data_IF_573422945246
#
_entry.id   IF_573422945246
#
_cell.length_a   1.000
_cell.length_b   1.000
_cell.length_c   1.000
_cell.angle_alpha   90.00
_cell.angle_beta   90.00
_cell.angle_gamma   90.00
#
_symmetry.space_group_name_H-M   'P 1'
#
loop_
_entity.id
_entity.type
_entity.pdbx_description
1 polymer ?
#
# COMPACT_ATOMS: atom_id res chain seq x y z
N UNK A 1 -28.39 -37.51 -24.44
CA UNK A 1 -27.86 -35.70 -24.80
C UNK A 1 -27.64 -35.06 -23.75
N UNK A 2 -26.33 -34.53 -23.53
CA UNK A 2 -25.96 -34.17 -22.25
C UNK A 2 -26.22 -32.35 -22.83
N UNK A 3 -27.22 -31.31 -22.22
CA UNK A 3 -27.05 -30.30 -21.97
C UNK A 3 -25.91 -30.17 -22.21
N UNK A 4 -25.22 -29.10 -23.08
CA UNK A 4 -24.85 -28.16 -23.13
C UNK A 4 -24.69 -26.78 -22.54
N UNK A 5 -24.29 -27.11 -21.13
CA UNK A 5 -23.99 -25.95 -20.49
C UNK A 5 -23.26 -24.67 -21.12
N UNK A 6 -24.34 -23.89 -22.06
CA UNK A 6 -23.44 -22.52 -21.91
C UNK A 6 -23.69 -21.40 -21.10
N UNK A 7 -22.32 -21.63 -20.48
CA UNK A 7 -21.70 -21.11 -19.07
C UNK A 7 -21.49 -19.14 -19.73
N UNK A 8 -22.83 -18.38 -19.71
CA UNK A 8 -21.82 -16.66 -19.98
C UNK A 8 -20.45 -16.57 -19.55
N UNK A 9 -19.47 -16.06 -19.85
CA UNK A 9 -17.93 -15.96 -19.35
C UNK A 9 -18.50 -14.89 -18.20
N UNK A 10 -17.92 -15.28 -16.99
CA UNK A 10 -18.23 -13.95 -16.39
C UNK A 10 -17.73 -13.01 -16.41
N UNK A 11 -17.84 -11.57 -16.12
CA UNK A 11 -18.02 -10.49 -16.04
C UNK A 11 -15.90 -9.96 -16.08
N UNK A 12 -15.40 -11.01 -15.52
CA UNK A 12 -14.19 -11.08 -15.02
C UNK A 12 -13.57 -11.58 -16.14
N UNK A 13 -13.75 -12.63 -16.96
CA UNK A 13 -13.26 -13.10 -18.22
C UNK A 13 -14.53 -12.46 -19.39
N UNK A 14 -15.08 -11.63 -19.68
CA UNK A 14 -15.54 -10.54 -20.53
C UNK A 14 -14.67 -9.27 -20.74
N UNK A 15 -14.16 -9.26 -19.71
CA UNK A 15 -13.28 -7.93 -19.24
C UNK A 15 -11.78 -8.06 -19.43
N UNK A 16 -11.62 -9.23 -19.34
CA UNK A 16 -10.20 -10.23 -19.50
C UNK A 16 -10.18 -10.08 -20.88
N UNK A 17 -11.18 -10.72 -22.02
CA UNK A 17 -11.51 -11.17 -23.34
C UNK A 17 -11.05 -9.79 -24.14
N UNK A 18 -11.94 -8.71 -23.77
CA UNK A 18 -12.10 -7.09 -24.16
C UNK A 18 -10.99 -6.89 -24.05
N UNK A 19 -9.87 -6.17 -22.62
CA UNK A 19 -8.96 -6.25 -22.68
C UNK A 19 -7.35 -6.29 -23.34
N UNK A 20 -7.67 -7.59 -23.45
CA UNK A 20 -6.62 -8.58 -24.59
C UNK A 20 -7.01 -8.31 -25.80
N UNK A 21 -8.08 -7.94 -26.14
CA UNK A 21 -8.57 -7.63 -27.68
C UNK A 21 -7.85 -6.31 -28.47
N UNK A 22 -8.15 -5.30 -27.29
CA UNK A 22 -7.97 -3.73 -27.61
C UNK A 22 -7.80 -3.34 -26.28
N UNK A 23 -6.06 -3.38 -26.08
CA UNK A 23 -5.59 -2.90 -24.66
C UNK A 23 -5.55 -1.52 -24.68
N UNK A 24 -5.11 -1.11 -25.65
CA UNK A 24 -5.04 0.41 -26.36
C UNK A 24 -6.31 1.22 -26.17
N UNK A 25 -7.35 0.63 -26.99
CA UNK A 25 -8.43 1.62 -26.57
C UNK A 25 -8.90 1.61 -25.57
N UNK A 26 -9.08 -0.25 -24.96
CA UNK A 26 -9.38 -0.11 -23.46
C UNK A 26 -8.94 0.79 -22.30
N UNK A 27 -7.36 1.31 -22.22
CA UNK A 27 -6.61 1.47 -21.40
C UNK A 27 -6.90 3.16 -21.94
N UNK A 28 -6.82 3.47 -22.86
CA UNK A 28 -7.41 5.24 -23.41
C UNK A 28 -8.48 5.66 -23.49
N UNK A 29 -9.58 4.79 -22.99
CA UNK A 29 -11.22 5.10 -22.44
C UNK A 29 -11.30 4.91 -20.81
N UNK A 30 -10.05 4.12 -20.84
CA UNK A 30 -9.64 3.97 -18.59
C UNK A 30 -8.60 5.45 -18.45
N UNK A 31 -7.88 5.89 -19.06
CA UNK A 31 -6.95 7.07 -18.84
C UNK A 31 -8.16 8.32 -18.81
N UNK A 32 -8.75 8.41 -19.69
CA UNK A 32 -9.22 9.53 -20.27
C UNK A 32 -10.39 9.49 -19.39
N UNK A 33 -11.02 8.65 -18.99
CA UNK A 33 -12.94 8.77 -18.58
C UNK A 33 -12.70 8.74 -16.67
N UNK A 34 -11.46 7.92 -16.60
CA UNK A 34 -11.51 7.57 -15.23
C UNK A 34 -10.49 7.74 -14.12
N UNK A 35 -9.09 8.32 -14.66
CA UNK A 35 -8.13 8.77 -13.75
C UNK A 35 -8.24 9.05 -12.28
N UNK A 36 -9.49 10.04 -12.21
CA UNK A 36 -9.96 10.17 -10.70
C UNK A 36 -10.77 8.94 -9.70
N UNK A 37 -11.85 9.07 -10.99
CA UNK A 37 -12.60 7.58 -10.40
C UNK A 37 -12.44 6.00 -10.68
N UNK A 38 -11.99 5.86 -11.38
CA UNK A 38 -10.90 4.52 -10.99
C UNK A 38 -10.24 4.42 -10.03
N UNK A 39 -9.23 5.75 -9.13
CA UNK A 39 -8.36 5.14 -8.24
C UNK A 39 -9.73 5.42 -6.91
N UNK A 40 -10.27 5.97 -7.45
CA UNK A 40 -11.87 6.37 -6.09
C UNK A 40 -12.83 4.90 -6.46
N UNK A 41 -12.21 4.14 -7.57
CA UNK A 41 -13.13 2.92 -7.29
C UNK A 41 -12.01 1.84 -6.92
N UNK A 42 -10.97 1.75 -7.29
CA UNK A 42 -10.22 0.76 -6.18
C UNK A 42 -9.74 0.64 -4.89
N UNK A 43 -10.18 2.24 -4.55
CA UNK A 43 -10.16 2.81 -2.81
C UNK A 43 -11.33 2.35 -2.72
N UNK A 44 -12.30 2.39 -3.49
CA UNK A 44 -13.55 1.87 -2.99
C UNK A 44 -13.97 0.20 -3.18
N UNK A 45 -12.69 -0.64 -4.00
CA UNK A 45 -13.09 -1.73 -3.95
C UNK A 45 -12.81 -2.55 -2.77
N UNK A 46 -11.55 -2.08 -2.40
CA UNK A 46 -10.52 -2.38 -1.68
C UNK A 46 -11.32 -1.63 -0.13
N UNK A 47 -11.80 -0.57 0.25
CA UNK A 47 -12.52 -0.32 1.20
C UNK A 47 -13.77 -0.78 1.78
N UNK A 48 -14.30 -1.47 0.15
CA UNK A 48 -15.58 -2.56 0.03
C UNK A 48 -15.14 -3.62 0.89
N UNK A 49 -14.19 -4.21 0.30
CA UNK A 49 -14.05 -5.45 1.03
C UNK A 49 -13.45 -5.50 2.36
N UNK A 50 -12.48 -4.50 2.80
CA UNK A 50 -12.62 -3.90 4.15
C UNK A 50 -13.70 -3.94 5.21
N UNK A 51 -14.71 -3.03 4.33
CA UNK A 51 -16.08 -3.16 4.84
C UNK A 51 -16.75 -4.06 4.98
N UNK A 52 -17.12 -4.88 4.58
CA UNK A 52 -17.32 -6.14 4.48
C UNK A 52 -16.54 -7.14 5.74
N UNK A 53 -15.63 -7.20 5.86
CA UNK A 53 -14.66 -7.39 7.17
C UNK A 53 -14.75 -7.14 8.05
N UNK A 54 -15.18 -5.16 8.37
CA UNK A 54 -15.71 -5.07 9.70
C UNK A 54 -17.03 -5.44 9.68
N UNK A 55 -18.59 -4.98 8.65
CA UNK A 55 -19.51 -5.84 9.52
C UNK A 55 -18.93 -7.47 9.81
N UNK A 56 -18.72 -8.36 9.15
CA UNK A 56 -18.97 -9.62 9.54
C UNK A 56 -18.13 -9.99 10.82
N UNK A 57 -16.85 -8.88 11.50
CA UNK A 57 -15.80 -8.41 12.66
C UNK A 57 -16.65 -8.30 13.46
N UNK A 58 -17.55 -7.13 13.03
CA UNK A 58 -18.60 -6.54 14.46
C UNK A 58 -19.35 -7.90 14.65
N UNK A 59 -19.96 -8.57 13.76
CA UNK A 59 -21.16 -9.55 14.30
C UNK A 59 -20.30 -10.72 14.38
N UNK A 60 -18.89 -11.10 15.23
CA UNK A 60 -18.67 -12.50 15.44
C UNK A 60 -18.01 -11.85 17.01
N UNK A 61 -17.47 -10.72 16.82
CA UNK A 61 -16.65 -10.10 18.50
C UNK A 61 -17.41 -8.89 18.91
N UNK A 62 -16.99 -8.88 19.82
CA UNK A 62 -17.47 -7.56 21.22
C UNK A 62 -16.23 -6.51 20.58
N UNK A 63 -16.18 -5.35 20.31
CA UNK A 63 -15.97 -4.42 20.38
C UNK A 63 -15.18 -3.53 21.69
N UNK A 64 -15.51 -4.22 22.56
CA UNK A 64 -15.18 -3.79 24.22
C UNK A 64 -13.99 -5.02 24.59
N UNK A 65 -14.32 -5.98 24.07
CA UNK A 65 -13.15 -7.08 24.23
C UNK A 65 -12.30 -7.66 23.20
N UNK A 66 -12.53 -7.33 21.93
CA UNK A 66 -11.45 -7.98 20.68
C UNK A 66 -11.33 -6.39 20.32
N UNK A 67 -10.17 -6.03 19.73
CA UNK A 67 -9.63 -4.85 18.60
C UNK A 67 -8.84 -5.68 17.64
N UNK A 68 -9.73 -5.57 16.22
CA UNK A 68 -8.52 -6.04 15.45
C UNK A 68 -8.46 -4.64 14.64
N UNK A 69 -6.62 -4.64 13.91
CA UNK A 69 -6.05 -3.77 13.02
C UNK A 69 -5.08 -4.29 12.06
N UNK A 70 -5.47 -4.45 10.79
CA UNK A 70 -4.98 -4.57 9.84
C UNK A 70 -3.07 -3.89 10.03
N UNK A 71 -2.10 -4.64 9.36
CA UNK A 71 -0.86 -3.62 9.44
C UNK A 71 -1.00 -3.36 7.57
N UNK A 72 0.21 -2.81 7.49
CA UNK A 72 0.26 -2.48 6.10
C UNK A 72 1.57 -3.64 5.82
N UNK A 73 1.06 -4.00 4.07
CA UNK A 73 2.12 -5.02 3.61
C UNK A 73 3.49 -5.42 4.07
N UNK A 74 4.14 -6.65 4.78
CA UNK A 74 5.53 -7.02 4.83
C UNK A 74 6.55 -6.84 3.86
N UNK A 75 6.28 -6.79 2.65
CA UNK A 75 6.81 -6.41 1.67
C UNK A 75 7.31 -7.67 0.99
N UNK A 76 7.67 -8.80 1.98
CA UNK A 76 8.05 -10.19 1.17
C UNK A 76 7.08 -11.56 0.94
N UNK A 77 5.76 -11.62 1.69
CA UNK A 77 4.84 -12.01 1.30
C UNK A 77 3.57 -11.91 0.12
N UNK A 78 3.70 -10.84 0.10
CA UNK A 78 3.05 -10.12 -0.97
C UNK A 78 3.14 -10.95 -2.08
N UNK A 79 2.16 -12.57 -1.58
CA UNK A 79 1.68 -12.85 -3.39
C UNK A 79 1.33 -12.53 -4.58
N UNK A 80 1.80 -11.97 -5.43
CA UNK A 80 1.78 -12.19 -6.57
C UNK A 80 0.41 -12.28 -7.29
N UNK A 81 -0.66 -11.58 -6.65
CA UNK A 81 -1.98 -12.24 -7.10
C UNK A 81 -3.56 -11.36 -6.33
N UNK A 82 -2.76 -10.07 -5.53
CA UNK A 82 -3.99 -9.06 -4.78
C UNK A 82 -3.60 -8.26 -4.70
N UNK A 83 -5.14 -7.31 -5.36
CA UNK A 83 -4.68 -5.81 -5.00
C UNK A 83 -4.55 -4.86 -3.55
N UNK A 84 -5.20 -6.53 -2.94
CA UNK A 84 -4.68 -5.92 -1.16
C UNK A 84 -3.47 -6.91 -1.03
N UNK A 85 -2.74 -6.16 -0.58
CA UNK A 85 -1.74 -7.00 0.19
C UNK A 85 -1.80 -7.41 1.10
N UNK A 86 -0.88 -9.06 1.35
CA UNK A 86 -1.28 -9.86 3.02
C UNK A 86 -1.24 -9.07 3.79
N UNK A 87 -2.65 -8.83 4.22
CA UNK A 87 -2.74 -8.22 6.05
C UNK A 87 -2.57 -9.24 6.82
N UNK A 88 -1.28 -8.41 7.56
CA UNK A 88 -1.25 -9.20 8.92
C UNK A 88 -2.59 -8.32 9.72
N UNK A 89 -3.35 -9.63 10.62
CA UNK A 89 -4.00 -8.86 11.61
C UNK A 89 -3.27 -9.05 13.03
N UNK A 90 -3.07 -7.49 13.65
CA UNK A 90 -2.89 -6.88 14.98
C UNK A 90 -4.12 -7.81 15.45
N UNK A 91 -4.63 -8.20 16.74
CA UNK A 91 -5.54 -8.77 17.72
C UNK A 91 -4.73 -8.01 19.10
N UNK A 92 -5.78 -7.35 19.63
CA UNK A 92 -5.74 -7.23 21.07
C UNK A 92 -7.08 -7.46 22.04
N UNK A 93 -7.09 -8.56 23.09
CA UNK A 93 -7.92 -9.09 23.51
C UNK A 93 -8.10 -8.99 24.97
N UNK A 94 -9.42 -8.15 25.14
CA UNK A 94 -9.37 -6.89 26.68
C UNK A 94 -9.89 -8.40 27.26
N UNK A 95 -9.51 -9.28 27.52
CA UNK A 95 -9.90 -10.47 28.28
C UNK A 95 -9.24 -11.02 29.41
N UNK A 96 -9.99 -11.07 30.62
CA UNK A 96 -8.51 -11.18 31.70
C UNK A 96 -9.21 -13.07 31.73
N UNK A 97 -9.90 -13.63 31.44
CA UNK A 97 -10.07 -14.89 31.25
C UNK A 97 -9.52 -15.61 30.50
N UNK A 98 -8.27 -16.88 30.94
CA UNK A 98 -7.69 -17.42 30.08
C UNK A 98 -8.67 -18.55 29.05
N UNK A 99 -9.56 -18.91 29.76
CA UNK A 99 -10.81 -19.64 28.49
C UNK A 99 -11.21 -19.10 27.52
N UNK A 100 -11.75 -17.55 27.23
CA UNK A 100 -12.06 -17.12 26.54
C UNK A 100 -11.14 -16.26 25.83
N UNK A 101 -10.04 -16.01 26.30
CA UNK A 101 -9.20 -16.08 25.51
C UNK A 101 -8.88 -16.86 23.99
N UNK A 102 -9.08 -17.88 24.91
CA UNK A 102 -8.77 -19.07 23.71
C UNK A 102 -9.36 -19.34 22.70
N UNK A 103 -10.60 -19.13 23.44
CA UNK A 103 -12.35 -19.61 22.73
C UNK A 103 -12.53 -17.97 21.78
N UNK A 104 -11.73 -16.98 21.86
CA UNK A 104 -11.82 -15.55 20.87
C UNK A 104 -10.48 -16.07 19.81
N UNK A 105 -9.33 -16.57 20.21
CA UNK A 105 -8.44 -16.91 19.12
C UNK A 105 -8.94 -17.56 18.33
N UNK A 106 -9.20 -19.03 18.76
CA UNK A 106 -9.91 -19.60 18.01
C UNK A 106 -11.14 -19.18 17.02
N UNK A 107 -11.80 -18.47 17.31
CA UNK A 107 -13.04 -18.06 16.66
C UNK A 107 -12.23 -16.89 15.70
N UNK A 108 -11.22 -16.45 15.93
CA UNK A 108 -10.43 -15.21 14.89
C UNK A 108 -9.67 -16.16 13.82
N UNK A 109 -9.17 -17.55 14.32
CA UNK A 109 -8.23 -17.97 13.55
C UNK A 109 -9.03 -18.75 12.36
N UNK A 110 -10.63 -19.66 12.60
CA UNK A 110 -11.71 -20.05 11.70
C UNK A 110 -11.96 -19.24 11.16
N UNK A 111 -12.26 -17.41 11.38
CA UNK A 111 -12.52 -16.70 10.72
C UNK A 111 -11.42 -16.17 9.45
N UNK A 112 -10.20 -16.39 9.49
CA UNK A 112 -9.10 -16.28 8.72
C UNK A 112 -8.65 -17.30 8.08
N UNK A 113 -9.08 -18.46 8.60
CA UNK A 113 -8.96 -19.77 7.87
C UNK A 113 -10.15 -19.73 6.25
N UNK A 114 -11.53 -19.08 6.52
CA UNK A 114 -12.36 -18.93 5.30
C UNK A 114 -12.15 -17.48 4.60
N UNK A 115 -11.21 -16.55 4.80
CA UNK A 115 -10.87 -15.68 3.95
C UNK A 115 -9.46 -15.76 3.71
N UNK A 116 -9.36 -15.45 2.51
CA UNK A 116 -7.96 -15.97 1.60
C UNK A 116 -7.03 -14.85 1.80
N UNK A 117 -7.41 -13.87 1.50
CA UNK A 117 -6.42 -12.06 1.93
C UNK A 117 -6.11 -12.28 3.00
N UNK A 118 -6.89 -12.72 4.22
CA UNK A 118 -5.35 -12.69 5.79
C UNK A 118 -4.23 -13.61 5.79
N UNK A 119 -3.10 -13.01 5.98
CA UNK A 119 -1.73 -14.18 5.66
C UNK A 119 -1.54 -14.48 7.14
N UNK A 120 -1.27 -13.49 8.22
CA UNK A 120 -1.04 -13.99 9.68
C UNK A 120 -1.56 -13.10 10.80
N UNK A 121 -1.54 -14.00 11.23
CA UNK A 121 -1.81 -13.42 12.71
C UNK A 121 -1.06 -12.87 13.61
N UNK A 122 -0.85 -11.62 13.89
CA UNK A 122 -0.46 -11.37 15.27
C UNK A 122 -1.00 -10.98 16.56
N UNK A 123 -0.22 -11.76 17.32
CA UNK A 123 -1.37 -11.51 18.72
C UNK A 123 -0.86 -10.82 19.57
N UNK A 124 -0.97 -9.83 20.20
CA UNK A 124 -0.67 -9.03 21.47
C UNK A 124 -1.44 -9.19 22.41
N UNK A 125 -0.78 -10.25 23.43
CA UNK A 125 -1.24 -11.22 24.48
C UNK A 125 -1.20 -10.10 25.53
N UNK A 126 -0.58 -8.81 25.45
CA UNK A 126 -0.07 -8.39 27.20
C UNK A 126 0.11 -7.06 26.30
N UNK A 127 0.21 -6.03 27.38
CA UNK A 127 0.42 -4.88 27.63
C UNK A 127 1.90 -4.25 27.64
N UNK A 128 2.41 -5.52 27.94
CA UNK A 128 3.93 -4.86 27.41
C UNK A 128 4.78 -5.36 26.36
N UNK A 129 4.17 -6.21 25.42
CA UNK A 129 4.36 -6.53 24.55
C UNK A 129 4.24 -5.45 23.31
N UNK A 130 6.33 -4.53 22.81
CA UNK A 130 6.04 -3.68 21.79
C UNK A 130 5.05 -3.97 20.55
N UNK A 131 4.61 -3.26 19.74
CA UNK A 131 4.47 -3.54 18.39
C UNK A 131 5.72 -3.70 17.52
N UNK A 132 6.55 -3.08 18.17
CA UNK A 132 8.38 -2.99 17.71
C UNK A 132 8.57 -4.40 17.16
N UNK A 133 8.26 -5.28 18.37
CA UNK A 133 8.56 -6.65 18.02
C UNK A 133 7.89 -7.83 17.08
N UNK A 134 7.25 -7.00 16.41
CA UNK A 134 6.01 -7.46 15.68
C UNK A 134 6.18 -7.14 14.07
N UNK A 135 7.21 -6.31 13.75
CA UNK A 135 7.33 -5.45 12.74
C UNK A 135 8.63 -5.12 12.02
N UNK A 136 9.52 -6.05 12.90
CA UNK A 136 10.97 -5.89 12.19
C UNK A 136 11.56 -5.94 10.64
N UNK A 137 10.68 -6.47 10.06
CA UNK A 137 10.53 -6.46 8.32
C UNK A 137 10.88 -5.07 7.85
N UNK A 138 9.55 -4.49 7.78
CA UNK A 138 9.25 -3.36 6.93
C UNK A 138 9.25 -1.59 7.72
N UNK A 139 9.63 -1.90 8.84
CA UNK A 139 9.50 -0.25 9.76
C UNK A 139 9.83 0.49 9.32
N UNK A 140 9.45 1.54 8.93
CA UNK A 140 8.61 2.05 9.95
C UNK A 140 6.70 1.99 8.99
N UNK A 141 6.58 1.63 7.54
CA UNK A 141 5.60 1.71 7.14
C UNK A 141 4.48 0.62 7.36
N UNK A 142 4.51 -0.19 8.05
CA UNK A 142 3.39 -1.04 8.98
C UNK A 142 2.44 0.04 9.82
N UNK A 143 2.74 0.25 10.33
CA UNK A 143 2.54 1.00 12.18
C UNK A 143 1.54 1.72 11.38
N UNK A 144 2.62 3.02 10.58
CA UNK A 144 1.60 3.96 9.70
C UNK A 144 -0.04 3.76 8.64
N UNK A 145 0.66 2.63 8.23
CA UNK A 145 -0.44 2.28 7.11
C UNK A 145 -1.53 1.15 7.96
N UNK A 146 -1.12 0.92 9.17
CA UNK A 146 -2.36 0.28 9.81
C UNK A 146 -4.14 0.85 9.76
N UNK A 147 -4.75 -0.12 9.42
CA UNK A 147 -6.58 0.29 9.69
C UNK A 147 -7.01 -0.59 10.65
N UNK A 148 -7.79 0.07 11.18
CA UNK A 148 -8.82 -0.47 12.16
C UNK A 148 -10.10 -1.19 11.53
N UNK A 149 -10.22 -2.41 11.89
CA UNK A 149 -11.40 -2.98 11.65
C UNK A 149 -12.63 -3.15 12.79
N UNK A 150 -11.82 -3.25 13.61
CA UNK A 150 -13.13 -3.85 15.18
C UNK A 150 -12.27 -3.08 16.30
N UNK A 151 -13.14 -2.79 17.72
CA UNK A 151 -12.78 -1.88 18.44
C UNK A 151 -13.50 -0.98 19.04
N UNK A 152 -12.94 -0.20 20.08
CA UNK A 152 -13.43 1.24 20.67
C UNK A 152 -12.79 2.02 20.18
N UNK A 153 -13.21 3.52 20.34
CA UNK A 153 -12.63 4.58 20.17
C UNK A 153 -11.03 4.47 20.93
N UNK A 154 -11.47 4.33 21.93
CA UNK A 154 -10.48 4.32 23.01
C UNK A 154 -8.85 3.41 22.27
N UNK A 155 -9.74 2.23 22.00
CA UNK A 155 -8.94 1.36 21.72
C UNK A 155 -7.40 1.55 20.68
N UNK A 156 -8.29 2.76 19.15
CA UNK A 156 -7.68 3.58 18.53
C UNK A 156 -6.59 4.38 19.20
N UNK A 157 -7.45 5.05 20.14
CA UNK A 157 -6.57 6.29 20.79
C UNK A 157 -5.57 5.52 21.11
N UNK A 158 -5.63 4.56 21.64
CA UNK A 158 -4.36 3.56 22.35
C UNK A 158 -3.22 3.31 21.59
N UNK A 159 -3.41 2.26 20.44
CA UNK A 159 -3.21 2.41 19.30
C UNK A 159 -2.17 3.34 18.74
N UNK A 160 -2.69 4.45 18.73
CA UNK A 160 -2.48 5.84 17.93
C UNK A 160 -0.81 6.03 18.62
N UNK A 161 -1.29 6.37 20.19
CA UNK A 161 0.18 6.68 20.73
C UNK A 161 0.93 6.02 21.11
N UNK A 162 0.99 4.65 21.39
CA UNK A 162 1.77 3.24 21.12
C UNK A 162 2.21 3.94 20.20
N UNK A 163 2.13 3.71 19.05
CA UNK A 163 2.66 4.04 17.18
C UNK A 163 3.36 5.26 17.35
N UNK A 164 3.06 6.18 17.61
CA UNK A 164 4.08 7.61 18.29
C UNK A 164 4.99 7.83 18.52
N UNK A 165 5.18 6.95 20.29
CA UNK A 165 5.82 6.38 20.94
C UNK A 165 7.02 5.67 20.02
N UNK A 166 6.75 4.72 19.30
CA UNK A 166 7.48 3.48 19.17
C UNK A 166 7.87 4.41 17.35
N UNK A 167 7.79 5.09 16.65
CA UNK A 167 8.37 5.96 16.11
C UNK A 167 9.60 6.55 16.36
N UNK A 168 9.17 7.27 17.80
CA UNK A 168 9.95 8.01 18.43
C UNK A 168 11.07 7.51 19.29
N UNK A 169 11.09 6.11 19.17
CA UNK A 169 12.12 5.11 19.92
C UNK A 169 12.83 4.46 18.73
N UNK A 170 12.52 4.73 17.43
CA UNK A 170 13.19 4.16 16.29
C UNK A 170 14.70 4.49 16.65
N UNK A 171 15.58 3.53 16.09
CA UNK A 171 16.99 4.51 16.84
C UNK A 171 17.61 5.10 15.31
N UNK A 172 18.53 5.75 15.15
CA UNK A 172 19.29 6.63 14.12
C UNK A 172 19.80 5.38 12.94
N UNK A 173 20.29 4.15 13.57
CA UNK A 173 20.88 2.83 13.03
C UNK A 173 19.97 2.27 12.28
N UNK A 174 18.21 2.25 12.58
CA UNK A 174 17.43 1.62 12.15
C UNK A 174 16.78 2.29 11.05
N UNK A 175 16.30 3.52 11.26
CA UNK A 175 16.38 4.63 10.03
C UNK A 175 17.33 4.63 8.74
N UNK A 176 18.66 4.82 9.19
CA UNK A 176 19.40 4.55 8.65
C UNK A 176 19.11 3.10 7.25
N UNK A 177 19.09 1.99 8.19
CA UNK A 177 18.79 0.88 7.68
C UNK A 177 17.65 1.18 6.52
N UNK A 178 17.00 1.57 7.14
CA UNK A 178 15.41 1.53 6.53
C UNK A 178 15.64 2.39 4.70
N UNK A 179 16.03 3.43 5.35
CA UNK A 179 16.70 4.57 3.97
C UNK A 179 17.33 3.62 2.92
N UNK A 180 18.59 2.71 3.26
CA UNK A 180 19.06 2.02 2.70
C UNK A 180 18.32 0.93 1.90
N UNK A 181 18.14 -0.50 2.63
CA UNK A 181 17.46 -1.42 2.38
C UNK A 181 16.09 -1.16 1.41
N UNK A 182 15.68 0.19 1.74
CA UNK A 182 14.16 0.22 0.65
C UNK A 182 14.43 1.44 0.14
N UNK A 183 14.70 2.57 0.32
CA UNK A 183 14.30 3.97 -0.59
C UNK A 183 15.22 3.68 -1.33
N UNK A 184 16.62 4.02 -1.03
CA UNK A 184 18.09 3.67 -1.96
C UNK A 184 17.46 2.54 -2.92
N UNK A 185 17.22 1.47 -2.10
CA UNK A 185 17.40 -0.24 -3.45
C UNK A 185 16.17 0.53 -4.42
N UNK A 186 15.42 0.61 -4.41
CA UNK A 186 13.87 0.79 -5.05
C UNK A 186 14.20 2.39 -6.14
N UNK A 187 14.86 3.24 -5.75
CA UNK A 187 15.27 4.47 -6.14
C UNK A 187 16.49 4.03 -7.31
N UNK A 188 17.55 2.68 -7.23
CA UNK A 188 18.14 2.44 -8.07
C UNK A 188 17.55 1.85 -9.01
N UNK A 189 16.38 0.63 -8.49
CA UNK A 189 15.88 -0.03 -9.35
C UNK A 189 14.94 0.89 -10.36
N UNK A 190 14.14 1.80 -9.77
CA UNK A 190 13.86 3.16 -10.94
C UNK A 190 15.21 3.43 -11.84
N UNK A 191 15.85 3.86 -11.35
CA UNK A 191 17.06 4.58 -12.48
C UNK A 191 17.58 3.43 -13.26
N UNK A 192 17.85 2.09 -12.82
CA UNK A 192 17.75 0.95 -13.76
C UNK A 192 16.80 1.11 -14.59
N UNK A 193 15.41 1.04 -14.13
CA UNK A 193 14.16 0.81 -15.30
C UNK A 193 14.33 2.22 -16.53
N UNK A 194 14.53 3.32 -15.90
CA UNK A 194 14.83 4.52 -16.82
C UNK A 194 16.02 4.01 -18.02
N UNK A 195 17.00 3.48 -17.68
CA UNK A 195 18.07 3.32 -17.86
C UNK A 195 18.24 1.75 -19.25
N UNK A 196 17.01 1.22 -18.84
CA UNK A 196 16.83 -0.09 -19.58
C UNK A 196 17.89 -1.28 -19.06
N UNK A 197 18.47 -1.39 -18.37
CA UNK A 197 19.14 -2.42 -18.08
C UNK A 197 19.18 -3.12 -17.03
N UNK A 198 17.99 -3.64 -16.83
CA UNK A 198 17.13 -4.90 -16.31
C UNK A 198 16.22 -5.66 -16.37
N UNK A 199 16.03 -7.02 -16.38
CA UNK A 199 14.81 -8.28 -16.94
C UNK A 199 13.89 -7.31 -15.76
N UNK A 200 13.09 -6.25 -16.83
CA UNK A 200 12.38 -5.56 -15.75
C UNK A 200 10.67 -5.77 -16.63
N UNK A 201 10.18 -5.64 -15.39
CA UNK A 201 8.33 -5.67 -15.71
C UNK A 201 8.08 -4.26 -16.94
N UNK A 202 9.20 -3.74 -17.39
CA UNK A 202 8.94 -2.37 -17.87
C UNK A 202 9.89 -2.30 -19.44
N UNK A 203 9.46 -2.44 -20.25
CA UNK A 203 10.92 -2.78 -21.27
C UNK A 203 10.55 -1.26 -22.53
N UNK A 204 10.67 -0.10 -22.58
CA UNK A 204 10.55 0.71 -23.32
C UNK A 204 11.02 0.45 -24.83
N UNK A 205 11.63 -0.16 -24.54
CA UNK A 205 12.56 -0.90 -26.11
C UNK A 205 10.97 -1.33 -26.86
N UNK A 206 10.85 -1.92 -26.35
CA UNK A 206 9.63 -3.25 -26.82
C UNK A 206 8.17 -2.61 -26.34
N UNK A 207 7.96 -1.31 -25.59
CA UNK A 207 6.91 -0.74 -25.40
C UNK A 207 6.34 -1.96 -24.57
N UNK A 208 6.83 -2.40 -23.61
CA UNK A 208 5.99 -3.92 -23.10
C UNK A 208 5.40 -3.40 -21.24
N UNK A 209 4.63 -3.67 -20.81
CA UNK A 209 4.60 -3.70 -19.19
C UNK A 209 4.32 -5.45 -18.99
N UNK A 210 5.29 -5.99 -18.08
CA UNK A 210 4.90 -7.02 -17.58
C UNK A 210 4.64 -7.81 -16.23
N UNK A 211 3.43 -8.42 -16.12
CA UNK A 211 3.14 -9.12 -14.80
C UNK A 211 3.16 -10.22 -14.36
N UNK A 212 4.02 -11.06 -13.24
CA UNK A 212 3.60 -12.16 -13.45
C UNK A 212 3.50 -12.58 -11.85
N UNK A 213 3.22 -11.76 -11.22
CA UNK A 213 2.98 -11.56 -9.59
C UNK A 213 4.18 -12.91 -9.23
N UNK A 214 4.54 -13.72 -9.11
CA UNK A 214 5.40 -14.60 -8.44
C UNK A 214 6.96 -13.63 -8.48
N UNK A 215 6.96 -13.21 -9.37
CA UNK A 215 8.75 -12.89 -9.60
C UNK A 215 8.73 -11.31 -8.84
N UNK A 216 9.59 -10.87 -7.97
CA UNK A 216 9.54 -9.49 -7.66
C UNK A 216 9.87 -8.72 -8.59
N UNK A 217 11.05 -8.84 -9.60
CA UNK A 217 11.37 -8.22 -10.81
C UNK A 217 10.01 -7.56 -11.59
N UNK A 218 8.94 -8.68 -11.61
CA UNK A 218 7.95 -8.50 -12.68
C UNK A 218 6.64 -8.49 -11.92
N UNK A 219 6.68 -7.57 -10.73
CA UNK A 219 5.12 -6.16 -11.10
C UNK A 219 5.22 -5.42 -11.27
N UNK A 220 5.03 -4.95 -12.52
CA UNK A 220 4.77 -4.17 -13.56
C UNK A 220 5.67 -2.41 -12.62
N UNK A 221 4.80 -1.89 -12.16
CA UNK A 221 4.60 -0.49 -11.81
C UNK A 221 5.37 -0.44 -10.27
N UNK A 222 4.78 -1.39 -9.64
CA UNK A 222 5.13 -1.63 -8.17
C UNK A 222 6.17 -1.14 -7.23
N UNK A 223 7.07 -1.66 -7.41
CA UNK A 223 8.44 -1.76 -7.10
C UNK A 223 9.16 -0.64 -8.19
N UNK A 224 9.25 -0.69 -8.88
CA UNK A 224 10.06 0.09 -9.73
C UNK A 224 9.43 1.78 -9.55
N UNK A 225 8.03 2.10 -8.88
CA UNK A 225 7.79 3.54 -8.67
C UNK A 225 6.57 3.25 -7.75
N UNK A 226 5.39 2.98 -7.36
CA UNK A 226 4.75 3.12 -6.01
C UNK A 226 5.31 2.81 -4.81
N UNK A 227 6.52 1.75 -4.61
CA UNK A 227 7.27 2.18 -3.62
C UNK A 227 8.56 3.07 -3.09
N UNK A 228 8.75 3.14 -4.32
CA UNK A 228 9.83 4.49 -4.16
C UNK A 228 8.73 5.74 -3.52
N UNK A 229 8.08 6.19 -4.14
CA UNK A 229 6.87 6.93 -3.44
C UNK A 229 6.79 6.81 -1.97
N UNK A 230 5.92 5.53 -1.70
CA UNK A 230 5.41 5.19 -0.45
C UNK A 230 7.02 5.61 0.87
N UNK A 231 7.93 4.44 0.26
CA UNK A 231 8.81 4.21 1.67
C UNK A 231 9.44 5.66 1.64
N UNK A 232 9.63 6.39 0.99
CA UNK A 232 10.64 7.62 1.05
C UNK A 232 9.23 8.56 2.17
N UNK A 233 7.85 8.37 1.44
CA UNK A 233 7.31 9.44 2.32
C UNK A 233 6.89 8.54 4.20
N UNK A 234 6.97 7.60 3.80
CA UNK A 234 6.58 6.71 5.27
C UNK A 234 8.22 7.43 6.12
N UNK A 235 9.93 7.20 5.36
CA UNK A 235 10.55 8.07 5.91
C UNK A 235 10.50 9.33 6.77
N UNK A 236 9.90 10.13 5.84
CA UNK A 236 9.58 11.61 5.80
C UNK A 236 8.91 11.31 6.82
N UNK A 237 7.67 10.69 6.92
CA UNK A 237 6.48 10.97 8.19
C UNK A 237 7.08 10.49 9.54
N UNK A 238 8.11 9.31 9.45
CA UNK A 238 8.57 9.19 10.73
C UNK A 238 9.59 10.41 11.42
N UNK A 239 10.45 10.63 10.29
CA UNK A 239 11.34 11.63 11.07
C UNK A 239 10.41 13.05 11.84
N UNK A 240 9.56 13.29 10.81
CA UNK A 240 8.86 14.53 11.02
C UNK A 240 7.98 14.11 12.17
N UNK A 241 7.63 13.28 12.69
CA UNK A 241 7.41 12.82 14.09
C UNK A 241 7.81 12.47 15.05
N UNK A 242 9.55 12.47 14.73
CA UNK A 242 10.47 12.69 15.97
C UNK A 242 10.69 13.72 16.34
N UNK A 243 10.44 14.90 15.38
CA UNK A 243 11.26 16.61 16.03
C UNK A 243 9.63 17.55 16.27
N UNK A 244 8.50 16.61 15.97
CA UNK A 244 7.41 18.02 16.72
C UNK A 244 6.87 17.74 17.97
N UNK A 245 6.14 18.37 18.72
CA UNK A 245 5.32 17.33 19.81
C UNK A 245 4.80 16.00 19.83
N UNK A 246 4.45 15.59 21.26
CA UNK A 246 3.74 14.27 21.13
C UNK A 246 2.42 14.42 20.79
N UNK A 247 2.19 15.26 21.40
CA UNK A 247 0.57 15.97 21.22
C UNK A 247 0.20 15.80 19.72
N UNK A 248 0.92 17.05 19.03
CA UNK A 248 0.88 17.12 17.28
C UNK A 248 0.99 15.97 16.70
N UNK A 249 2.34 15.28 16.59
CA UNK A 249 2.71 14.25 16.50
C UNK A 249 1.11 12.52 16.66
N UNK A 250 0.87 12.57 17.64
CA UNK A 250 -0.98 12.10 17.56
C UNK A 250 -2.04 12.79 17.00
N UNK A 251 -1.96 13.89 16.70
CA UNK A 251 -2.97 14.85 16.24
C UNK A 251 -3.28 14.38 14.22
N UNK A 252 -1.39 14.52 14.19
CA UNK A 252 -0.72 14.40 12.91
C UNK A 252 -1.84 13.14 12.14
N UNK A 253 -1.15 11.87 13.61
CA UNK A 253 -1.37 10.55 12.91
C UNK A 253 -2.70 10.47 12.50
N UNK A 254 -3.63 10.89 13.40
CA UNK A 254 -5.10 10.92 13.36
C UNK A 254 -5.52 11.55 12.09
N UNK A 255 -5.49 12.43 11.63
CA UNK A 255 -5.54 13.01 10.29
C UNK A 255 -4.85 12.96 9.46
N UNK A 256 -4.24 11.95 9.16
CA UNK A 256 -3.51 11.47 7.79
C UNK A 256 -4.14 10.80 7.28
N UNK A 257 -4.15 10.84 5.98
CA UNK A 257 -5.21 10.38 4.82
C UNK A 257 -4.79 8.89 4.40
N UNK A 258 -5.68 7.67 4.28
CA UNK A 258 -5.00 6.27 3.89
C UNK A 258 -4.53 5.79 2.59
N UNK A 259 -5.00 7.17 1.35
CA UNK A 259 -4.45 7.02 0.54
C UNK A 259 -3.22 7.77 0.19
N UNK A 260 -1.92 7.18 -0.72
CA UNK A 260 -0.69 7.94 -1.08
C UNK A 260 -1.41 8.80 -2.14
N UNK A 261 -2.43 9.27 -2.48
CA UNK A 261 -2.42 10.10 -3.29
C UNK A 261 -2.61 11.10 -2.71
N UNK A 262 -3.73 11.37 -1.88
CA UNK A 262 -3.90 12.17 -0.67
C UNK A 262 -3.01 12.76 0.47
N UNK A 263 -2.66 11.42 1.14
CA UNK A 263 -0.97 11.65 2.00
C UNK A 263 -0.30 12.61 0.96
N UNK A 264 0.36 13.04 -0.06
CA UNK A 264 0.97 13.47 -1.12
C UNK A 264 0.76 14.86 -0.62
N UNK A 265 -0.53 15.53 -0.80
CA UNK A 265 -1.18 16.29 -0.61
C UNK A 265 -1.12 17.14 0.95
N UNK A 266 -1.83 16.41 1.66
CA UNK A 266 -1.60 16.69 3.31
C UNK A 266 -0.45 16.67 3.63
N UNK A 267 0.45 16.34 2.96
CA UNK A 267 2.13 16.20 3.32
C UNK A 267 2.73 17.68 3.16
N UNK A 268 1.95 18.15 1.78
CA UNK A 268 2.64 19.41 1.19
C UNK A 268 1.68 20.52 2.02
N UNK A 269 0.78 20.43 2.37
CA UNK A 269 -0.66 21.20 3.28
C UNK A 269 0.21 21.60 4.78
N UNK A 270 0.87 20.04 5.40
CA UNK A 270 0.88 20.47 6.59
C UNK A 270 2.95 20.93 6.29
N UNK A 271 3.09 21.49 5.44
CA UNK A 271 4.60 21.94 5.06
C UNK A 271 5.29 21.27 5.45
N UNK A 272 5.21 19.50 5.63
CA UNK A 272 6.54 18.29 5.71
C UNK A 272 7.06 18.46 4.37
N UNK A 273 6.95 18.14 3.18
CA UNK A 273 7.69 18.42 1.72
C UNK A 273 8.19 19.36 1.78
N UNK A 274 8.52 19.93 2.35
CA UNK A 274 9.69 21.63 2.34
C UNK A 274 10.27 21.08 1.09
N UNK A 275 10.08 22.44 0.29
CA UNK A 275 11.05 22.70 -1.17
C UNK A 275 10.48 22.32 -2.59
N UNK A 276 9.17 21.39 -2.52
CA UNK A 276 8.29 20.83 -3.20
C UNK A 276 7.68 22.51 -3.41
N UNK A 277 7.10 22.78 -4.76
CA UNK A 277 6.39 23.74 -5.56
C UNK A 277 5.06 22.68 -5.27
N UNK A 278 3.54 23.65 -5.43
CA UNK A 278 2.10 22.77 -5.40
C UNK A 278 2.41 22.35 -6.69
N UNK A 279 3.23 22.76 -8.21
CA UNK A 279 3.33 22.17 -9.51
C UNK A 279 3.69 20.70 -9.40
N UNK A 280 5.05 20.51 -8.55
CA UNK A 280 5.75 19.36 -8.39
C UNK A 280 5.14 18.30 -7.67
N UNK A 281 4.24 19.33 -6.63
CA UNK A 281 3.53 18.19 -5.70
C UNK A 281 1.99 17.27 -6.44
N UNK A 282 1.73 18.18 -7.33
CA UNK A 282 0.55 17.65 -8.59
C UNK A 282 1.19 16.74 -9.61
N UNK A 283 2.11 17.09 -9.76
CA UNK A 283 3.06 16.46 -10.76
C UNK A 283 3.54 14.75 -10.20
N UNK A 284 3.66 14.72 -9.15
CA UNK A 284 3.88 13.70 -8.33
C UNK A 284 3.04 12.53 -8.43
N UNK A 285 1.52 13.14 -7.90
CA UNK A 285 0.73 12.65 -7.57
C UNK A 285 -0.24 11.93 -8.96
N UNK A 286 -0.15 13.12 -10.14
CA UNK A 286 -0.54 12.42 -11.31
C UNK A 286 0.12 11.21 -11.97
N UNK A 287 1.59 11.60 -11.74
CA UNK A 287 2.50 9.97 -11.92
C UNK A 287 2.60 9.05 -11.37
N UNK A 288 2.05 8.98 -9.58
CA UNK A 288 1.79 8.18 -8.72
C UNK A 288 0.60 7.55 -9.50
N UNK A 289 -0.64 8.22 -9.76
CA UNK A 289 -2.01 7.40 -10.22
C UNK A 289 -2.05 6.71 -11.47
N UNK A 290 -1.21 7.20 -12.20
CA UNK A 290 -0.82 6.83 -13.70
C UNK A 290 0.16 5.09 -13.17
N UNK A 291 0.95 5.04 -12.36
CA UNK A 291 1.63 4.25 -12.59
C UNK A 291 0.44 3.10 -11.22
N UNK A 292 -0.06 3.52 -10.75
CA UNK A 292 -1.29 2.59 -9.96
C UNK A 292 -2.32 2.43 -10.75
N UNK A 293 -2.69 2.48 -11.66
CA UNK A 293 -3.93 2.28 -12.56
C UNK A 293 -2.84 1.17 -13.47
N UNK A 294 -1.49 1.22 -14.09
CA UNK A 294 -1.24 0.06 -14.43
C UNK A 294 -1.05 -1.00 -13.59
N UNK A 295 -0.27 -1.04 -12.22
CA UNK A 295 -0.38 -1.77 -11.55
C UNK A 295 -0.97 -2.78 -11.18
N UNK A 296 -2.80 -2.14 -10.66
CA UNK A 296 -3.98 -2.66 -10.67
C UNK A 296 -4.27 -3.43 -11.81
N UNK A 297 -4.07 -2.90 -13.20
CA UNK A 297 -4.90 -3.12 -14.45
C UNK A 297 -4.12 -4.47 -14.44
N UNK A 298 -3.16 -4.52 -14.45
CA UNK A 298 -2.11 -5.91 -14.98
C UNK A 298 -2.45 -6.90 -13.95
N UNK A 299 -2.46 -6.67 -12.42
CA UNK A 299 -2.90 -7.24 -11.46
C UNK A 299 -4.37 -8.15 -11.66
N UNK A 300 -5.12 -7.39 -11.85
CA UNK A 300 -6.51 -7.75 -12.52
C UNK A 300 -6.63 -8.83 -13.16
N UNK A 301 -5.68 -8.60 -14.62
CA UNK A 301 -5.68 -9.89 -15.87
C UNK A 301 -5.02 -10.79 -15.11
N UNK A 302 -3.84 -10.60 -14.23
CA UNK A 302 -2.73 -11.96 -13.79
C UNK A 302 -4.25 -12.58 -12.39
N UNK A 303 -4.83 -11.79 -12.10
CA UNK A 303 -6.12 -12.58 -11.28
C UNK A 303 -6.92 -13.59 -12.09
N UNK A 304 -7.03 -13.25 -13.26
CA UNK A 304 -8.16 -13.39 -14.04
C UNK A 304 -7.89 -15.26 -15.09
N UNK A 305 -6.23 -14.75 -15.33
CA UNK A 305 -5.81 -16.03 -15.83
C UNK A 305 -4.76 -17.00 -14.92
N UNK A 306 -4.02 -16.37 -14.06
CA UNK A 306 -3.33 -16.98 -12.95
C UNK A 306 -1.76 -17.18 -13.63
N UNK A 307 -1.37 -16.74 -15.33
CA UNK A 307 -0.69 -16.36 -15.95
C UNK A 307 0.06 -15.30 -16.38
N UNK A 308 1.79 -14.78 -16.49
CA UNK A 308 2.54 -14.24 -16.68
C UNK A 308 1.23 -13.59 -17.69
N UNK A 309 1.16 -11.86 -17.04
CA UNK A 309 0.17 -10.92 -18.18
C UNK A 309 1.58 -9.95 -19.06
N UNK A 310 1.76 -9.87 -19.83
CA UNK A 310 2.69 -9.14 -20.77
C UNK A 310 1.63 -7.94 -21.83
N UNK A 311 1.24 -6.77 -21.39
CA UNK A 311 0.45 -5.38 -22.42
C UNK A 311 1.87 -4.65 -23.04
N UNK A 312 1.60 -4.70 -24.50
CA UNK A 312 2.09 -4.12 -25.91
C UNK A 312 1.31 -3.11 -25.34
N UNK A 313 2.06 -1.47 -25.08
CA UNK A 313 1.18 -0.22 -25.52
C UNK A 313 1.80 0.24 -26.67
N UNK A 314 1.35 1.42 -27.51
CA UNK A 314 1.29 2.34 -28.06
C UNK A 314 2.88 3.10 -27.77
N UNK A 315 3.31 3.33 -28.72
CA UNK A 315 4.46 4.89 -28.31
C UNK A 315 4.07 5.98 -27.40
N UNK A 316 2.87 6.44 -27.34
CA UNK A 316 2.29 7.48 -26.76
C UNK A 316 2.04 7.20 -25.48
N UNK A 317 1.28 5.99 -25.11
CA UNK A 317 1.08 5.26 -23.99
C UNK A 317 2.46 5.27 -22.77
N UNK A 318 3.12 4.60 -23.58
CA UNK A 318 4.81 4.24 -23.16
C UNK A 318 5.58 5.74 -22.81
N UNK A 319 5.66 6.74 -23.73
CA UNK A 319 6.13 7.76 -22.95
C UNK A 319 5.73 8.31 -22.20
N UNK A 320 4.16 8.29 -22.21
CA UNK A 320 3.49 8.84 -20.07
C UNK A 320 4.01 7.68 -19.60
N UNK A 321 3.86 6.30 -19.48
CA UNK A 321 4.45 5.75 -18.41
C UNK A 321 6.45 6.35 -17.70
N UNK A 322 7.02 6.52 -19.17
CA UNK A 322 8.75 6.83 -19.11
C UNK A 322 8.75 7.99 -18.47
N UNK A 323 7.85 9.53 -18.34
CA UNK A 323 7.91 10.35 -18.29
C UNK A 323 7.27 10.50 -16.89
N UNK A 324 6.45 9.95 -16.43
CA UNK A 324 5.72 9.64 -14.95
C UNK A 324 6.71 9.17 -14.02
N UNK A 325 7.33 7.68 -14.59
CA UNK A 325 8.60 7.34 -13.92
C UNK A 325 9.95 8.15 -13.55
N UNK A 326 10.07 9.41 -14.77
CA UNK A 326 11.44 10.25 -14.40
C UNK A 326 11.04 11.78 -13.65
N UNK A 327 9.43 11.67 -13.59
CA UNK A 327 8.69 12.42 -12.55
C UNK A 327 9.02 11.97 -11.12
N UNK A 328 8.92 11.03 -10.71
CA UNK A 328 8.92 10.16 -9.52
C UNK A 328 10.55 10.62 -9.28
N UNK A 329 10.94 9.88 -10.06
CA UNK A 329 12.93 9.75 -9.81
C UNK A 329 13.08 11.69 -9.23
N UNK A 330 12.51 12.03 -10.20
CA UNK A 330 13.36 13.90 -10.07
C UNK A 330 12.67 14.07 -8.68
N UNK A 331 11.50 14.07 -8.45
CA UNK A 331 10.55 14.76 -7.26
C UNK A 331 11.17 14.04 -6.02
N UNK A 332 11.29 12.67 -5.78
CA UNK A 332 11.67 12.19 -4.85
C UNK A 332 13.24 11.92 -4.44
N UNK A 333 14.13 12.42 -5.24
CA UNK A 333 15.55 12.51 -5.46
C UNK A 333 15.45 13.89 -4.66
N UNK A 334 14.92 15.03 -5.00
CA UNK A 334 14.49 16.32 -3.99
C UNK A 334 14.27 16.27 -2.98
N UNK A 335 13.22 15.20 -2.76
CA UNK A 335 12.55 15.17 -1.19
C UNK A 335 13.87 14.39 -0.23
N UNK A 336 15.16 13.76 -1.04
CA UNK A 336 15.60 13.02 -0.22
C UNK A 336 16.69 13.95 -0.14
N UNK A 337 16.66 15.18 -0.81
CA UNK A 337 18.00 15.75 -0.54
C UNK A 337 18.01 17.00 0.55
N UNK A 338 16.37 17.23 0.64
CA UNK A 338 16.16 17.85 1.88
C UNK A 338 16.49 17.53 3.36
N UNK A 339 17.93 18.21 3.48
CA UNK A 339 18.02 18.11 4.96
C UNK A 339 16.67 18.70 5.91
N UNK A 340 16.21 18.07 6.80
CA UNK A 340 15.34 18.10 7.65
C UNK A 340 15.51 19.60 8.50
N UNK A 341 15.55 20.84 8.03
CA UNK A 341 16.02 22.15 8.77
C UNK A 341 14.70 21.66 9.73
N UNK A 342 15.22 21.60 11.36
CA UNK A 342 14.71 22.06 12.31
C UNK A 342 13.19 22.76 12.31
N UNK A 343 12.35 23.05 12.28
CA UNK A 343 11.26 23.67 12.26
C UNK A 343 10.96 24.63 13.39
N UNK A 344 11.37 26.08 12.75
CA UNK A 344 11.65 26.90 13.69
C UNK A 344 10.70 27.21 14.30
N UNK A 345 9.93 27.21 15.64
CA UNK A 345 9.15 27.52 16.10
C UNK A 345 8.34 29.02 15.83
N UNK A 346 6.53 29.01 14.94
CA UNK A 346 6.31 30.16 15.04
C UNK A 346 6.13 31.34 16.04
#
# INVERSE_FOLDING_TARGET
MAAASTSFPSLKELSYKTCMRDPDTSLSCFIQDNLKRYSALCASFSERCLYFDCSELSSLFDPDKVCILTTGSDGREEKASRNESPIELILYINVKDKEQVKIISAKIEAYIAKKPHFFQILDIKSEESSLYKMLEKVMPARPLHAKFLLGTKENLEKYTIQTVREIRSISPKDLKKFRVDFCNSHLAQLKKCLEGTEDQSISFKNNTISYDGKNFKKRSTKYVALRVVQYNLDLIICNYLKEIPEEEAIAFLKAMPRTTHELIEFLYKRQVLQGLTYEEVKTLQKSYDLCLIYFHFMQNLYEASHLEVTLKLNDANMQKVRESLKNIQVIIQKIKDFKFLPIKPA
#
